data_IF_981821979551
#
_entry.id   IF_981821979551
#
_cell.length_a   1.000
_cell.length_b   1.000
_cell.length_c   1.000
_cell.angle_alpha   90.00
_cell.angle_beta   90.00
_cell.angle_gamma   90.00
#
_symmetry.space_group_name_H-M   'P 1'
#
loop_
_entity.id
_entity.type
_entity.pdbx_description
1 polymer ?
#
# COMPACT_ATOMS: atom_id res chain seq x y z
N UNK A 1 9.91 7.64 -13.34
CA UNK A 1 9.83 9.74 -13.78
C UNK A 1 8.98 9.74 -12.30
N UNK A 2 9.62 11.19 -11.97
CA UNK A 2 9.22 11.27 -10.53
C UNK A 2 7.36 10.92 -10.22
N UNK A 3 7.11 9.95 -9.50
CA UNK A 3 5.70 10.02 -9.50
C UNK A 3 5.27 10.63 -8.51
N UNK A 4 6.10 10.93 -7.63
CA UNK A 4 5.14 12.22 -6.36
C UNK A 4 6.15 13.22 -5.63
N UNK A 5 5.85 13.92 -4.98
CA UNK A 5 6.82 15.13 -4.20
C UNK A 5 6.76 14.21 -3.00
N UNK A 6 8.14 14.17 -2.36
CA UNK A 6 8.15 13.61 -1.34
C UNK A 6 8.04 14.69 -0.10
N UNK A 7 8.32 15.69 -0.05
CA UNK A 7 7.90 16.62 0.35
C UNK A 7 6.33 17.21 1.30
N UNK A 8 5.62 16.15 0.23
CA UNK A 8 3.91 16.57 0.08
C UNK A 8 3.67 14.85 0.88
N UNK A 9 4.37 13.96 0.48
CA UNK A 9 3.80 12.40 1.39
C UNK A 9 4.97 12.67 2.98
N UNK A 10 5.48 13.22 2.72
CA UNK A 10 5.90 13.63 4.14
C UNK A 10 5.04 14.30 5.37
N UNK A 11 4.61 15.11 4.83
CA UNK A 11 4.04 16.12 5.26
C UNK A 11 2.73 15.34 6.08
N UNK A 12 2.22 14.73 4.53
CA UNK A 12 0.66 13.98 4.71
C UNK A 12 0.60 12.50 5.77
N UNK A 13 2.11 11.85 5.35
CA UNK A 13 2.02 10.61 6.60
C UNK A 13 2.42 11.48 8.20
N UNK A 14 3.12 12.39 8.20
CA UNK A 14 3.55 13.26 9.41
C UNK A 14 1.73 13.64 10.14
N UNK A 15 1.44 14.54 9.17
CA UNK A 15 -0.27 14.75 10.04
C UNK A 15 -1.47 13.83 10.24
N UNK A 16 -1.73 13.15 9.08
CA UNK A 16 -2.40 12.16 8.74
C UNK A 16 -2.27 10.39 9.77
N UNK A 17 -1.18 10.29 9.77
CA UNK A 17 -1.35 9.35 10.51
C UNK A 17 0.05 9.13 11.53
N UNK A 18 0.39 10.39 11.89
CA UNK A 18 1.20 10.47 13.08
C UNK A 18 2.67 9.93 12.74
N UNK A 19 3.46 9.37 11.88
CA UNK A 19 4.16 8.54 11.86
C UNK A 19 5.65 9.21 12.21
N UNK A 20 6.86 8.59 13.07
CA UNK A 20 7.56 9.06 13.08
C UNK A 20 8.49 9.25 11.87
N UNK A 21 9.57 10.18 11.91
CA UNK A 21 10.11 10.16 11.22
C UNK A 21 11.49 8.99 10.05
N UNK A 22 11.23 8.06 10.77
CA UNK A 22 11.77 6.88 10.50
C UNK A 22 11.18 6.36 10.09
N UNK A 23 10.04 6.23 9.99
CA UNK A 23 8.86 5.16 9.17
C UNK A 23 8.50 6.48 8.24
N UNK A 24 8.61 7.43 8.13
CA UNK A 24 8.22 8.06 6.71
C UNK A 24 9.07 7.75 6.16
N UNK A 25 10.37 7.95 6.43
CA UNK A 25 11.71 7.92 5.13
C UNK A 25 11.57 6.37 4.34
N UNK A 26 11.66 5.32 5.45
CA UNK A 26 10.97 3.64 4.63
C UNK A 26 9.81 4.06 3.94
N UNK A 27 8.75 4.83 4.36
CA UNK A 27 8.10 4.64 3.55
C UNK A 27 7.89 5.72 2.31
N UNK A 28 8.80 6.24 1.88
CA UNK A 28 9.05 6.86 1.05
C UNK A 28 9.82 6.48 0.12
N UNK A 29 10.87 5.65 0.78
CA UNK A 29 11.78 4.41 0.03
C UNK A 29 10.60 3.11 -0.50
N UNK A 30 10.03 2.58 -0.02
CA UNK A 30 9.09 1.96 -0.78
C UNK A 30 8.07 2.44 -1.30
N UNK A 31 7.38 3.43 -1.63
CA UNK A 31 6.72 4.08 -2.65
C UNK A 31 7.61 4.76 -3.81
N UNK A 32 8.58 4.79 -3.69
CA UNK A 32 9.79 4.74 -5.15
C UNK A 32 9.69 3.37 -6.08
N UNK A 33 9.79 2.87 -4.95
CA UNK A 33 9.72 1.12 -5.14
C UNK A 33 8.68 0.66 -6.15
N UNK A 34 7.65 1.30 -5.63
CA UNK A 34 6.33 0.51 -5.70
C UNK A 34 6.02 0.31 -7.74
N UNK A 35 5.37 -0.75 -8.26
CA UNK A 35 5.55 -1.09 -9.67
C UNK A 35 4.49 0.29 -9.98
N UNK A 36 4.80 0.23 -11.31
CA UNK A 36 4.01 1.27 -11.93
C UNK A 36 2.38 0.92 -12.38
N UNK A 37 1.84 0.30 -11.75
CA UNK A 37 0.51 -0.45 -11.81
C UNK A 37 -0.11 0.27 -10.63
N UNK A 38 0.51 0.29 -9.50
CA UNK A 38 0.03 0.86 -8.23
C UNK A 38 0.01 2.59 -8.27
N UNK A 39 0.67 3.24 -9.45
CA UNK A 39 1.00 4.50 -9.33
C UNK A 39 -0.25 5.60 -9.44
N UNK A 40 -1.56 5.12 -10.22
CA UNK A 40 -2.60 5.88 -10.44
C UNK A 40 -3.19 5.87 -8.90
N UNK A 41 -3.08 5.15 -7.82
CA UNK A 41 -3.57 4.78 -6.61
C UNK A 41 -2.82 5.44 -6.01
N UNK A 42 -1.51 6.05 -5.53
CA UNK A 42 -0.40 6.41 -5.20
C UNK A 42 -1.06 7.93 -5.35
N UNK A 43 -0.95 8.18 -6.68
CA UNK A 43 -1.51 9.69 -7.44
C UNK A 43 -2.67 10.07 -6.43
N UNK A 44 -4.05 9.32 -6.70
CA UNK A 44 -5.24 9.61 -6.02
C UNK A 44 -4.71 9.89 -4.67
N UNK A 45 -4.35 9.13 -3.36
CA UNK A 45 -4.12 9.33 -2.25
C UNK A 45 -4.11 10.38 -2.01
N UNK A 46 -2.82 10.50 -2.89
CA UNK A 46 -1.77 11.89 -2.51
C UNK A 46 -2.79 13.48 -3.12
N UNK A 47 -3.73 12.74 -4.09
CA UNK A 47 -4.83 14.35 -4.31
C UNK A 47 -5.74 14.47 -3.35
N UNK A 48 -6.55 13.77 -2.94
CA UNK A 48 -7.68 13.83 -2.00
C UNK A 48 -7.79 12.95 -0.89
N UNK A 49 -6.59 12.50 -0.82
CA UNK A 49 -6.96 10.87 0.65
C UNK A 49 -7.78 9.96 0.21
N UNK A 50 -8.26 10.06 -1.15
CA UNK A 50 -9.18 8.68 -1.07
C UNK A 50 -8.02 7.93 -1.76
N UNK A 51 -8.13 6.59 -1.46
CA UNK A 51 -7.88 4.89 -2.22
C UNK A 51 -8.74 5.05 -2.75
N UNK A 52 -8.87 4.52 -4.40
CA UNK A 52 -9.55 3.89 -4.93
C UNK A 52 -9.58 2.40 -4.78
N UNK A 53 -10.54 1.40 -4.73
CA UNK A 53 -10.84 0.23 -5.11
C UNK A 53 -10.36 -0.45 -5.68
N UNK A 54 -9.16 -0.02 -6.36
CA UNK A 54 -8.51 -0.51 -7.06
C UNK A 54 -7.94 -2.06 -7.16
N UNK A 55 -7.90 -3.16 -7.81
CA UNK A 55 -7.97 -4.35 -7.88
C UNK A 55 -6.26 -4.65 -8.26
N UNK A 56 -5.43 -5.00 -7.66
CA UNK A 56 -4.13 -5.99 -8.38
C UNK A 56 -4.73 -7.78 -7.98
N UNK A 57 -4.48 -8.33 -8.99
CA UNK A 57 -4.33 -9.81 -9.35
C UNK A 57 -5.92 -10.30 -8.28
N UNK A 58 -6.99 -9.44 -8.38
CA UNK A 58 -8.00 -9.90 -7.82
C UNK A 58 -8.46 -9.61 -6.00
N UNK A 59 -6.87 -8.88 -5.85
CA UNK A 59 -7.21 -8.37 -4.42
C UNK A 59 -7.36 -6.73 -4.22
N UNK A 60 -8.70 -6.05 -3.73
CA UNK A 60 -8.40 -4.97 -3.59
C UNK A 60 -7.98 -4.42 -1.97
N UNK A 61 -7.83 -3.26 -1.88
CA UNK A 61 -6.97 -2.69 -0.91
C UNK A 61 -8.35 -2.78 0.53
N UNK A 62 -9.49 -2.86 -0.12
CA UNK A 62 -10.86 -2.99 1.23
C UNK A 62 -10.26 -4.37 1.64
N UNK A 63 -9.90 -5.25 0.84
CA UNK A 63 -9.94 -6.55 1.38
C UNK A 63 -9.20 -7.08 2.32
N UNK A 64 -7.38 -5.98 2.14
CA UNK A 64 -6.68 -5.58 2.76
C UNK A 64 -6.65 -5.12 4.62
N UNK A 65 -7.18 -3.58 4.26
CA UNK A 65 -8.20 -3.48 5.63
C UNK A 65 -8.86 -4.33 6.24
N UNK A 66 -9.34 -5.18 6.00
CA UNK A 66 -10.19 -6.15 6.32
C UNK A 66 -9.58 -7.27 6.80
N UNK A 67 -9.09 -8.12 6.24
CA UNK A 67 -8.44 -8.99 6.38
C UNK A 67 -7.03 -9.20 7.03
N UNK A 68 -6.15 -8.23 6.93
CA UNK A 68 -4.91 -8.23 7.28
C UNK A 68 -4.95 -7.18 8.52
N UNK A 69 -6.03 -6.40 9.12
CA UNK A 69 -5.89 -5.67 10.24
C UNK A 69 -5.05 -4.49 9.99
N UNK A 70 -4.54 -3.95 8.49
CA UNK A 70 -3.86 -2.85 8.32
C UNK A 70 -4.39 -1.75 8.58
N UNK A 71 -3.69 -0.69 9.38
CA UNK A 71 -4.73 0.43 10.06
C UNK A 71 -3.96 1.93 9.14
N UNK A 72 -2.64 1.25 8.12
CA UNK A 72 -2.49 2.26 8.01
C UNK A 72 -1.97 2.12 5.81
N UNK A 73 -2.13 3.16 5.51
CA UNK A 73 -1.96 3.30 4.17
C UNK A 73 -0.46 2.43 3.37
N UNK A 74 0.46 2.51 4.03
CA UNK A 74 1.86 2.14 3.64
C UNK A 74 1.90 1.04 3.28
N UNK A 75 1.29 0.07 4.67
CA UNK A 75 1.29 -1.29 5.31
C UNK A 75 0.36 -1.78 3.74
N UNK A 76 -0.71 -1.51 3.51
CA UNK A 76 -1.50 -1.68 2.38
C UNK A 76 -0.76 -1.70 0.93
N UNK A 77 0.03 -0.76 0.62
CA UNK A 77 0.26 -0.25 -0.27
C UNK A 77 1.48 -1.65 -0.68
N UNK A 78 2.12 -1.87 0.64
CA UNK A 78 3.34 -2.79 0.41
C UNK A 78 2.48 -4.18 0.19
N UNK A 79 1.48 -4.22 1.19
CA UNK A 79 0.57 -5.73 0.42
C UNK A 79 0.12 -5.50 -1.00
N UNK A 80 -0.46 -4.69 -1.45
CA UNK A 80 -0.66 -4.53 -2.95
C UNK A 80 0.48 -4.60 -3.94
N UNK A 81 1.56 -4.27 -3.58
CA UNK A 81 3.11 -4.27 -4.32
C UNK A 81 3.54 -5.94 -4.17
N UNK A 82 2.96 -6.58 -2.99
CA UNK A 82 3.54 -7.88 -3.03
C UNK A 82 2.56 -8.94 -3.82
N UNK A 83 1.02 -8.46 -3.97
CA UNK A 83 0.14 -9.13 -4.88
C UNK A 83 0.53 -8.94 -6.44
N UNK A 84 1.24 -7.80 -6.67
CA UNK A 84 1.59 -7.37 -8.17
C UNK A 84 2.78 -7.91 -8.45
N UNK A 85 4.02 -8.30 -7.89
CA UNK A 85 5.17 -8.99 -7.79
C UNK A 85 5.03 -10.27 -8.10
N UNK A 86 3.85 -10.97 -7.27
CA UNK A 86 3.71 -12.49 -7.30
C UNK A 86 1.95 -12.74 -7.38
N UNK A 87 1.35 -13.03 -8.17
CA UNK A 87 -0.16 -13.71 -8.45
C UNK A 87 0.09 -15.15 -7.38
N UNK A 88 0.67 -15.81 -7.36
CA UNK A 88 0.74 -16.67 -6.26
C UNK A 88 -0.03 -16.43 -4.94
N UNK A 89 1.02 -15.50 -4.64
CA UNK A 89 0.40 -14.64 -3.17
C UNK A 89 -0.63 -14.48 -3.36
N UNK A 90 -1.04 -13.34 -4.33
CA UNK A 90 -2.12 -12.90 -3.94
C UNK A 90 -3.53 -14.04 -4.23
N UNK A 91 -3.06 -15.12 -5.14
CA UNK A 91 -4.40 -16.56 -5.28
C UNK A 91 -4.41 -17.03 -3.69
N UNK A 92 -2.83 -17.16 -3.21
CA UNK A 92 -3.75 -18.19 -1.70
C UNK A 92 -3.35 -16.53 -0.71
N UNK A 93 -4.10 -15.31 -0.53
CA UNK A 93 -4.30 -14.46 -0.27
C UNK A 93 -5.85 -15.00 -0.06
N UNK A 94 -6.50 -14.58 -1.45
CA UNK A 94 -7.73 -14.90 -1.88
C UNK A 94 -8.56 -16.16 -1.34
N UNK A 95 -7.56 -17.26 -1.58
CA UNK A 95 -8.05 -18.94 -1.12
C UNK A 95 -8.33 -18.80 0.69
N UNK A 96 -7.25 -17.95 1.46
CA UNK A 96 -7.47 -18.25 2.48
C UNK A 96 -5.81 -17.25 3.01
N UNK A 97 -7.30 -15.82 3.44
CA UNK A 97 -6.26 -14.46 4.16
C UNK A 97 -5.22 -14.76 5.49
N UNK A 98 -5.82 -15.83 6.38
CA UNK A 98 -5.68 -16.04 7.69
C UNK A 98 -4.43 -16.80 7.49
N UNK A 99 -4.41 -17.47 6.99
CA UNK A 99 -2.88 -18.75 6.22
C UNK A 99 -1.50 -17.86 5.91
N UNK A 100 -1.87 -16.75 5.30
CA UNK A 100 -0.96 -15.48 5.04
C UNK A 100 -0.06 -14.95 6.47
N UNK A 101 -1.12 -14.77 6.98
CA UNK A 101 -0.49 -13.79 8.05
C UNK A 101 0.02 -14.51 8.82
N UNK A 102 0.19 -16.01 9.21
CA UNK A 102 1.00 -16.81 9.62
C UNK A 102 2.13 -17.49 9.16
N UNK A 103 3.23 -16.77 7.87
CA UNK A 103 3.80 -17.07 7.72
C UNK A 103 5.13 -16.22 7.91
N UNK A 104 4.64 -14.80 8.67
CA UNK A 104 5.34 -13.98 8.96
C UNK A 104 6.19 -13.84 10.29
#
# INVERSE_FOLDING_TARGET
MLKFNKDEVREKLHKEYGFAEDKIERGIDILLELDDSLQPLLDQWLKDGMIPNQKINGVSLDMIYKLYEVNDILSALICMEMFAEDEEIAKDFLRDPFYFTARK
#
